data_IF_828088884057
#
_entry.id   IF_828088884057
#
_cell.length_a   1.000
_cell.length_b   1.000
_cell.length_c   1.000
_cell.angle_alpha   90.00
_cell.angle_beta   90.00
_cell.angle_gamma   90.00
#
_symmetry.space_group_name_H-M   'P 1'
#
loop_
_entity.id
_entity.type
_entity.pdbx_description
1 polymer ?
#
# COMPACT_ATOMS: atom_id res chain seq x y z
N UNK A 1 -2.52 2.35 10.57
CA UNK A 1 -1.27 3.18 10.11
C UNK A 1 -0.19 2.14 9.86
N UNK A 2 0.43 1.67 11.01
CA UNK A 2 0.87 1.27 10.56
C UNK A 2 1.80 -0.04 10.08
N UNK A 3 0.36 -0.97 9.45
CA UNK A 3 0.52 -1.60 8.45
C UNK A 3 0.86 -1.04 7.16
N UNK A 4 0.14 0.02 6.80
CA UNK A 4 0.62 1.07 5.38
C UNK A 4 1.96 1.04 5.29
N UNK A 5 3.34 1.41 6.17
CA UNK A 5 4.52 1.90 6.59
C UNK A 5 5.10 0.75 6.80
N UNK A 6 4.36 -0.43 6.46
CA UNK A 6 4.97 -1.68 6.06
C UNK A 6 4.94 -2.37 5.27
N UNK A 7 3.98 -1.88 3.99
CA UNK A 7 4.14 -2.15 2.65
C UNK A 7 4.58 -1.24 1.90
N UNK A 8 5.64 -0.62 2.45
CA UNK A 8 6.70 0.38 1.58
C UNK A 8 7.66 -0.04 0.78
N UNK A 9 7.75 -1.38 0.39
CA UNK A 9 8.50 -2.22 -0.04
C UNK A 9 7.58 -3.11 -0.93
N UNK A 10 6.44 -2.77 -1.08
CA UNK A 10 5.37 -3.62 -1.89
C UNK A 10 4.58 -2.84 -2.74
N UNK A 11 5.29 -1.95 -3.30
CA UNK A 11 4.96 -1.16 -4.34
C UNK A 11 5.04 -1.83 -5.92
N UNK A 12 3.44 -1.56 -6.52
CA UNK A 12 4.14 -2.56 -7.70
C UNK A 12 4.30 -1.22 -8.93
N UNK A 13 5.57 -1.08 -9.76
CA UNK A 13 5.93 -0.23 -10.27
C UNK A 13 6.22 -0.80 -11.82
N UNK A 14 6.00 0.31 -12.51
CA UNK A 14 5.71 0.00 -13.98
C UNK A 14 8.14 -0.24 -14.85
N UNK A 15 7.43 -1.06 -15.22
CA UNK A 15 8.97 -1.64 -15.94
C UNK A 15 9.91 -0.84 -16.43
N UNK A 16 9.39 -0.30 -17.24
CA UNK A 16 10.00 1.00 -17.88
C UNK A 16 10.26 2.36 -17.73
N UNK A 17 9.61 2.65 -16.72
CA UNK A 17 9.35 3.82 -16.26
C UNK A 17 9.78 3.95 -15.12
N UNK A 18 9.42 2.81 -13.84
CA UNK A 18 9.55 2.97 -12.68
C UNK A 18 9.03 3.88 -11.57
N UNK A 19 7.61 4.27 -12.17
CA UNK A 19 6.24 5.24 -12.16
C UNK A 19 6.15 4.15 -11.03
N UNK A 20 5.56 4.18 -9.41
CA UNK A 20 4.70 3.64 -9.01
C UNK A 20 3.00 3.36 -8.87
N UNK A 21 2.72 2.76 -9.39
CA UNK A 21 1.55 1.91 -9.93
C UNK A 21 0.60 2.22 -8.84
N UNK A 22 0.51 1.38 -7.85
CA UNK A 22 0.02 1.28 -6.55
C UNK A 22 0.40 0.46 -5.46
N UNK A 23 -0.21 0.06 -4.20
CA UNK A 23 0.16 -1.11 -3.86
C UNK A 23 0.19 -2.57 -4.27
N UNK A 24 1.12 -3.48 -3.79
CA UNK A 24 0.46 -4.64 -4.13
C UNK A 24 -0.52 -5.54 -3.01
N UNK A 25 -1.89 -5.25 -3.43
CA UNK A 25 -2.97 -5.73 -2.58
C UNK A 25 -2.55 -7.43 -2.17
N UNK A 26 -1.96 -7.69 -2.47
CA UNK A 26 -2.19 -9.20 -2.66
C UNK A 26 -1.07 -9.31 -1.49
N UNK A 27 -0.29 -8.83 -1.42
CA UNK A 27 0.83 -8.29 0.21
C UNK A 27 0.11 -8.08 1.64
N UNK A 28 -1.10 -6.76 1.45
CA UNK A 28 -1.54 -6.53 2.05
C UNK A 28 -2.23 -7.76 3.49
N UNK A 29 -2.90 -8.76 3.30
CA UNK A 29 -3.27 -9.56 3.89
C UNK A 29 -2.59 -10.20 4.67
N UNK A 30 -1.35 -11.15 3.87
CA UNK A 30 -0.19 -11.97 4.58
C UNK A 30 0.66 -10.90 5.79
N UNK A 31 0.86 -9.59 5.25
CA UNK A 31 1.42 -8.46 6.04
C UNK A 31 0.64 -8.07 7.20
N UNK A 32 -0.19 -8.13 7.28
CA UNK A 32 -1.33 -8.37 8.39
C UNK A 32 -1.14 -9.36 9.13
N UNK A 33 -1.49 -10.24 8.74
CA UNK A 33 -1.71 -11.40 9.74
C UNK A 33 0.21 -11.64 9.89
N UNK A 34 1.57 -11.42 9.83
CA UNK A 34 2.42 -11.57 10.46
C UNK A 34 3.10 -10.20 11.55
N UNK A 35 1.81 -9.12 11.31
CA UNK A 35 2.10 -7.98 12.56
C UNK A 35 0.78 -8.07 13.46
N UNK A 36 0.09 -9.56 13.62
CA UNK A 36 -0.72 -9.91 14.33
C UNK A 36 -2.33 -8.43 14.18
N UNK A 37 -2.76 -8.17 13.30
CA UNK A 37 -3.08 -7.12 12.52
C UNK A 37 -4.70 -7.91 12.23
N UNK A 38 -5.88 -7.35 13.00
CA UNK A 38 -6.85 -7.91 11.97
C UNK A 38 -7.44 -7.33 10.82
N UNK A 39 -7.18 -8.20 9.70
CA UNK A 39 -8.36 -7.10 8.60
C UNK A 39 -9.63 -6.98 8.96
N UNK A 40 -9.72 -5.63 8.89
CA UNK A 40 -11.28 -5.13 8.80
C UNK A 40 -11.63 -4.65 7.20
N UNK A 41 -13.23 -4.45 6.63
CA UNK A 41 -12.77 -3.49 5.67
C UNK A 41 -12.99 -1.96 5.78
N UNK A 42 -12.99 -1.64 6.94
CA UNK A 42 -12.78 0.11 7.58
C UNK A 42 -11.02 0.25 6.93
N UNK A 43 -10.43 -1.12 7.63
CA UNK A 43 -8.91 -0.61 7.24
C UNK A 43 -8.31 -1.14 6.27
N UNK A 44 -9.10 -2.24 5.33
CA UNK A 44 -9.20 -1.87 3.48
C UNK A 44 -9.12 -0.79 3.38
N UNK A 45 -10.32 0.17 3.58
CA UNK A 45 -10.39 1.53 2.83
C UNK A 45 -9.34 2.44 3.63
N UNK A 46 -9.02 2.28 4.69
CA UNK A 46 -8.10 3.45 5.24
C UNK A 46 -6.35 2.95 4.50
N UNK A 47 -6.18 1.66 3.93
CA UNK A 47 -5.54 1.58 2.99
C UNK A 47 -5.56 2.20 1.78
N UNK A 48 -6.45 2.07 0.97
CA UNK A 48 -7.03 2.70 -0.21
C UNK A 48 -6.67 4.20 -0.16
N UNK A 49 -7.51 4.88 0.78
CA UNK A 49 -7.28 6.25 1.00
C UNK A 49 -5.50 6.55 0.85
N UNK A 50 -4.56 5.64 1.64
CA UNK A 50 -3.55 6.38 2.07
C UNK A 50 -3.08 6.13 0.70
N UNK A 51 -2.86 4.64 -0.18
CA UNK A 51 -2.14 4.80 -1.38
C UNK A 51 -3.07 6.06 -2.25
N UNK A 52 -3.83 6.58 -2.41
CA UNK A 52 -4.23 7.56 -3.42
C UNK A 52 -3.74 9.00 -2.79
N UNK A 53 -3.35 8.87 -1.39
CA UNK A 53 -2.08 10.43 -1.33
C UNK A 53 -1.00 9.85 -1.58
N UNK A 54 -0.85 8.91 -1.51
CA UNK A 54 0.85 8.67 -1.49
C UNK A 54 0.86 9.05 -2.88
N UNK A 55 0.11 8.12 -3.86
CA UNK A 55 -0.07 8.16 -5.61
C UNK A 55 0.00 9.70 -5.97
N UNK A 56 -0.38 10.27 -5.04
CA UNK A 56 -0.26 12.04 -5.48
C UNK A 56 1.12 12.94 -5.15
N UNK A 57 1.65 12.23 -4.12
CA UNK A 57 2.58 13.01 -3.69
C UNK A 57 3.99 12.47 -4.81
N UNK A 58 3.52 11.14 -5.21
CA UNK A 58 4.38 10.70 -6.33
C UNK A 58 4.36 11.05 -7.67
N UNK A 59 3.43 11.22 -8.12
CA UNK A 59 3.04 11.82 -8.94
C UNK A 59 3.73 13.60 -9.38
N UNK A 60 3.41 14.14 -8.51
CA UNK A 60 4.11 15.40 -7.64
C UNK A 60 5.43 15.84 -8.06
N UNK A 61 6.08 14.70 -7.51
CA UNK A 61 7.65 15.01 -7.59
C UNK A 61 8.39 14.53 -8.68
#
# INVERSE_FOLDING_TARGET
>A
MRLFYRLHGQWRVHAMSGVRLGIDYAAVAPTATLMGIGMTPALFDDIAIMERAALAVFAAA
#
